data_IF_531931632532
#
_entry.id   IF_531931632532
#
_cell.length_a   1.000
_cell.length_b   1.000
_cell.length_c   1.000
_cell.angle_alpha   90.00
_cell.angle_beta   90.00
_cell.angle_gamma   90.00
#
_symmetry.space_group_name_H-M   'P 1'
#
loop_
_entity.id
_entity.type
_entity.pdbx_description
1 polymer ?
#
# COMPACT_ATOMS: atom_id res chain seq x y z
N UNK A 1 0.59 -4.75 17.93
CA UNK A 1 0.97 -3.09 16.27
C UNK A 1 0.65 -2.74 16.95
N UNK A 2 1.19 -1.11 16.91
CA UNK A 2 1.52 0.27 17.07
C UNK A 2 -0.21 1.30 16.69
N UNK A 3 -0.64 2.17 17.32
CA UNK A 3 -1.59 2.59 16.50
C UNK A 3 -1.07 3.51 15.26
N UNK A 4 -1.95 3.87 14.23
CA UNK A 4 -1.44 5.27 13.62
C UNK A 4 -2.17 6.45 14.36
N UNK A 5 -0.85 7.13 15.23
CA UNK A 5 -1.30 8.50 15.16
C UNK A 5 -0.63 9.86 14.58
N UNK A 6 -1.38 10.60 14.00
CA UNK A 6 -1.12 11.91 12.77
C UNK A 6 -2.18 12.64 12.96
N UNK A 7 -1.76 13.94 11.97
CA UNK A 7 -2.60 14.87 12.70
C UNK A 7 -3.32 15.20 11.31
N UNK A 8 -4.43 15.73 10.90
CA UNK A 8 -4.65 16.19 9.22
C UNK A 8 -5.30 17.42 9.54
N UNK A 9 -5.35 18.24 9.52
CA UNK A 9 -6.44 19.82 9.28
C UNK A 9 -6.41 20.31 10.98
N UNK A 10 -5.88 20.37 11.16
CA UNK A 10 -5.52 20.24 12.56
C UNK A 10 -6.35 19.77 13.67
N UNK A 11 -6.68 18.72 13.21
CA UNK A 11 -7.36 17.30 14.26
C UNK A 11 -6.35 16.19 14.66
N UNK A 12 -6.19 15.72 15.67
CA UNK A 12 -5.47 14.51 15.95
C UNK A 12 -6.50 13.46 15.74
N UNK A 13 -5.95 12.32 14.91
CA UNK A 13 -6.55 11.45 14.46
C UNK A 13 -6.07 9.79 15.22
N UNK A 14 -6.52 8.79 15.84
CA UNK A 14 -5.41 7.49 15.95
C UNK A 14 -6.44 6.55 15.01
N UNK A 15 -5.45 5.41 14.52
CA UNK A 15 -6.17 4.94 13.68
C UNK A 15 -5.68 3.56 13.80
N UNK A 16 -6.08 2.25 13.99
CA UNK A 16 -5.67 1.12 14.41
C UNK A 16 -5.15 0.35 13.07
N UNK A 17 -4.73 -0.95 13.22
CA UNK A 17 -4.76 -1.76 12.05
C UNK A 17 -5.95 -2.41 11.59
N UNK A 18 -6.60 -2.79 12.43
CA UNK A 18 -7.89 -3.50 12.66
C UNK A 18 -8.91 -2.49 11.86
N UNK A 19 -9.09 -1.38 12.08
CA UNK A 19 -10.11 -0.48 11.63
C UNK A 19 -9.77 -0.45 9.87
N UNK A 20 -8.19 -0.47 9.57
CA UNK A 20 -7.89 -0.19 8.14
C UNK A 20 -8.74 -1.70 7.32
N UNK A 21 -8.55 -2.76 8.09
CA UNK A 21 -9.26 -3.82 7.05
C UNK A 21 -10.35 -3.75 7.17
N UNK A 22 -11.58 -3.21 8.79
CA UNK A 22 -13.12 -2.94 8.89
C UNK A 22 -13.48 -2.36 7.24
N UNK A 23 -12.28 -1.15 7.33
CA UNK A 23 -12.62 -0.22 6.26
C UNK A 23 -12.56 -0.28 4.62
N UNK A 24 -11.68 -1.96 4.76
CA UNK A 24 -11.31 -2.48 3.34
C UNK A 24 -12.23 -3.86 3.60
N UNK A 25 -13.55 -3.61 2.34
CA UNK A 25 -14.64 -4.71 2.25
C UNK A 25 -14.23 -5.82 1.33
N UNK A 26 -12.94 -5.79 0.88
CA UNK A 26 -12.38 -6.53 -0.32
C UNK A 26 -11.57 -7.56 0.04
N UNK A 27 -11.32 -7.55 1.80
CA UNK A 27 -9.94 -8.95 1.85
C UNK A 27 -8.50 -8.13 1.28
N UNK A 28 -8.68 -7.48 1.07
CA UNK A 28 -6.99 -6.84 0.59
C UNK A 28 -6.02 -6.66 1.67
N UNK A 29 -6.54 -7.58 2.25
CA UNK A 29 -5.05 -7.55 3.47
C UNK A 29 -3.47 -7.37 3.34
N UNK A 30 -3.07 -8.03 2.00
CA UNK A 30 -1.87 -7.53 2.10
C UNK A 30 -1.40 -5.98 1.40
N UNK A 31 -2.23 -5.49 0.63
CA UNK A 31 -2.55 -4.02 0.29
C UNK A 31 -2.64 -2.82 1.55
N UNK A 32 -3.63 -3.56 2.22
CA UNK A 32 -3.83 -2.60 3.61
C UNK A 32 -2.65 -2.40 4.58
N UNK A 33 -1.97 -3.91 4.88
CA UNK A 33 -0.64 -4.10 5.48
C UNK A 33 0.58 -3.28 5.05
N UNK A 34 0.50 -3.05 3.37
CA UNK A 34 1.37 -2.19 3.03
C UNK A 34 1.40 -1.29 3.41
N UNK A 35 0.04 0.04 3.19
CA UNK A 35 -0.45 1.05 3.35
C UNK A 35 0.16 1.50 4.27
N UNK A 36 -0.60 0.64 5.74
CA UNK A 36 -0.50 0.77 6.81
C UNK A 36 1.27 1.18 7.32
N UNK A 37 2.36 0.46 6.75
CA UNK A 37 3.43 0.32 6.91
C UNK A 37 4.03 1.60 6.33
N UNK A 38 3.67 2.05 5.01
CA UNK A 38 3.68 3.34 3.97
C UNK A 38 3.30 4.47 4.64
N UNK A 39 2.46 4.07 5.74
CA UNK A 39 2.37 5.47 6.92
C UNK A 39 2.48 5.47 7.78
N UNK A 40 3.05 4.46 8.39
CA UNK A 40 3.94 4.25 9.96
C UNK A 40 5.67 5.37 9.25
N UNK A 41 6.18 5.11 7.82
CA UNK A 41 7.27 5.84 7.23
C UNK A 41 6.67 7.26 7.31
N UNK A 42 5.88 7.70 6.75
CA UNK A 42 5.21 8.94 6.18
C UNK A 42 5.09 9.75 8.00
N UNK A 43 4.47 9.16 8.63
CA UNK A 43 4.39 9.31 10.14
C UNK A 43 6.26 9.78 10.89
N UNK A 44 7.01 8.51 10.75
CA UNK A 44 7.95 8.76 11.31
C UNK A 44 8.41 10.05 10.90
N UNK A 45 8.46 10.78 9.66
CA UNK A 45 9.10 11.72 9.58
C UNK A 45 8.29 13.45 10.06
N UNK A 46 7.08 13.05 9.57
CA UNK A 46 6.31 14.25 10.56
C UNK A 46 4.81 13.61 10.65
N UNK A 47 4.22 13.72 12.04
CA UNK A 47 2.89 13.18 12.05
C UNK A 47 2.01 14.42 11.47
N UNK A 48 2.05 15.30 11.56
CA UNK A 48 1.09 16.37 10.44
C UNK A 48 0.95 15.84 8.98
N UNK A 49 0.14 15.56 8.61
CA UNK A 49 0.53 14.74 7.22
C UNK A 49 -0.66 15.77 6.44
N UNK A 50 -1.35 16.82 6.75
CA UNK A 50 -2.22 17.88 6.67
C UNK A 50 -1.68 18.42 5.27
N UNK A 51 -0.53 18.81 4.91
CA UNK A 51 0.33 19.16 3.83
C UNK A 51 0.34 18.01 3.08
N UNK A 52 0.23 16.89 2.93
CA UNK A 52 0.18 16.15 1.87
C UNK A 52 -0.83 15.84 0.98
N UNK A 53 -1.11 16.32 0.29
CA UNK A 53 -2.18 16.46 -0.99
C UNK A 53 -2.29 15.98 -2.10
N UNK A 54 -1.00 14.71 -2.63
CA UNK A 54 -0.88 13.98 -4.03
C UNK A 54 -0.11 12.56 -2.67
N UNK A 55 -0.75 11.74 -3.67
CA UNK A 55 -0.80 10.74 -3.52
C UNK A 55 -0.54 9.62 -4.76
N UNK A 56 0.66 9.02 -5.25
CA UNK A 56 0.95 8.01 -6.86
C UNK A 56 1.20 6.51 -6.17
N UNK A 57 0.67 5.82 -6.97
CA UNK A 57 0.81 4.43 -6.57
C UNK A 57 1.21 3.83 -8.06
N UNK A 58 2.38 3.13 -7.96
CA UNK A 58 2.98 2.60 -9.06
C UNK A 58 2.27 1.09 -9.79
N UNK A 59 1.48 0.42 -8.46
CA UNK A 59 1.07 -0.54 -8.98
C UNK A 59 -0.46 -0.14 -9.42
N UNK A 60 -0.65 0.72 -9.35
CA UNK A 60 -2.21 1.48 -10.52
C UNK A 60 -3.27 0.82 -9.38
N UNK A 61 -4.50 0.43 -10.29
CA UNK A 61 -5.81 0.46 -9.97
C UNK A 61 -5.68 -0.87 -9.47
N UNK A 62 -4.52 -2.34 -9.31
CA UNK A 62 -4.81 -3.23 -8.62
C UNK A 62 -3.83 -2.89 -7.20
N UNK A 63 -3.52 -2.26 -7.09
CA UNK A 63 -3.62 -1.61 -5.43
C UNK A 63 -4.47 -1.08 -4.66
N UNK A 64 -5.94 -2.00 -4.94
CA UNK A 64 -6.89 -1.83 -4.31
C UNK A 64 -6.44 -1.12 -2.50
N UNK A 65 -6.21 -2.70 -1.92
CA UNK A 65 -5.87 -2.20 -0.63
C UNK A 65 -5.24 -1.32 -0.09
N UNK A 66 -4.33 -0.82 -0.49
CA UNK A 66 -3.22 0.67 -0.55
C UNK A 66 -4.04 1.66 -0.92
N UNK A 67 -5.18 1.94 -1.91
CA UNK A 67 -6.11 3.01 -2.37
C UNK A 67 -7.15 3.19 -1.58
N UNK A 68 -7.66 1.98 -0.85
CA UNK A 68 -8.69 2.54 -0.19
C UNK A 68 -8.22 3.07 1.56
N UNK A 69 -6.89 2.71 1.83
CA UNK A 69 -6.43 3.01 3.16
C UNK A 69 -6.00 3.97 2.90
N UNK A 70 -5.35 4.23 1.88
CA UNK A 70 -4.81 6.41 1.72
C UNK A 70 -6.35 6.85 1.35
N UNK A 71 -7.11 6.42 1.45
CA UNK A 71 -8.35 7.56 0.78
C UNK A 71 -8.77 7.58 2.43
N UNK A 72 -9.00 6.42 2.87
CA UNK A 72 -9.60 6.45 4.38
C UNK A 72 -8.60 7.64 5.44
N UNK A 73 -7.50 7.29 5.56
CA UNK A 73 -6.44 8.02 6.16
C UNK A 73 -6.70 9.62 6.04
N UNK A 74 -6.32 10.07 4.58
CA UNK A 74 -6.72 11.23 4.14
C UNK A 74 -7.82 11.59 4.07
N UNK A 75 -9.21 10.93 4.31
CA UNK A 75 -10.42 11.56 4.35
C UNK A 75 -10.86 11.89 2.77
N UNK A 76 -10.39 10.98 1.34
CA UNK A 76 -10.41 11.36 0.21
C UNK A 76 -9.66 12.71 -0.42
N UNK A 77 -9.31 13.52 0.71
CA UNK A 77 -8.44 15.15 0.35
C UNK A 77 -7.44 15.18 -0.25
N UNK A 78 -7.04 13.82 -0.54
CA UNK A 78 -5.35 13.60 -1.74
C UNK A 78 -6.36 13.27 -2.78
N UNK A 79 -5.27 13.88 -3.98
CA UNK A 79 -5.06 13.64 -5.37
C UNK A 79 -4.92 12.15 -5.17
N UNK A 80 -5.52 10.83 -6.18
CA UNK A 80 -4.57 9.89 -6.23
C UNK A 80 -4.31 9.80 -8.04
N UNK A 81 -2.64 9.21 -8.10
CA UNK A 81 -2.77 8.85 -9.18
C UNK A 81 -2.14 7.67 -9.53
N UNK A 82 -2.45 6.87 -10.54
CA UNK A 82 -2.49 5.24 -10.69
C UNK A 82 -1.77 4.88 -11.86
N UNK A 83 -1.45 5.94 -12.97
CA UNK A 83 -0.61 6.09 -14.45
C UNK A 83 0.70 5.67 -13.94
N UNK A 84 0.53 4.28 -13.94
CA UNK A 84 2.25 3.71 -13.42
C UNK A 84 2.90 3.26 -15.20
N UNK A 85 2.37 3.73 -15.90
CA UNK A 85 2.87 3.57 -17.29
C UNK A 85 4.48 4.73 -17.50
N UNK A 86 4.28 6.00 -16.51
CA UNK A 86 5.21 6.64 -16.20
C UNK A 86 6.64 5.96 -15.74
N UNK A 87 6.43 4.60 -14.99
CA UNK A 87 7.40 3.85 -14.42
C UNK A 87 8.87 2.86 -15.17
N UNK A 88 8.54 3.04 -16.17
CA UNK A 88 9.51 2.29 -17.31
C UNK A 88 11.24 2.15 -17.08
N UNK A 89 11.32 3.75 -16.80
CA UNK A 89 12.41 3.38 -16.10
C UNK A 89 13.08 3.60 -14.69
N UNK A 90 11.71 3.15 -13.83
CA UNK A 90 12.33 3.60 -12.46
C UNK A 90 12.78 1.87 -12.04
N UNK A 91 13.67 1.77 -10.65
CA UNK A 91 13.95 0.65 -10.25
C UNK A 91 13.63 0.61 -9.21
N UNK A 92 12.45 -0.54 -9.29
CA UNK A 92 11.45 -0.87 -8.09
C UNK A 92 10.90 -2.45 -8.95
N UNK A 93 10.57 -3.40 -7.90
CA UNK A 93 9.62 -4.51 -8.11
C UNK A 93 8.80 -4.83 -8.64
N UNK A 94 8.38 -5.71 -9.25
CA UNK A 94 7.10 -5.54 -10.64
C UNK A 94 5.86 -6.18 -9.60
N UNK A 95 5.17 -5.63 -10.14
CA UNK A 95 3.51 -5.88 -9.64
C UNK A 95 2.95 -7.12 -10.16
N UNK A 96 2.48 -8.28 -9.51
CA UNK A 96 2.01 -9.07 -10.42
C UNK A 96 1.03 -8.74 -11.62
N UNK A 97 0.35 -7.81 -11.48
CA UNK A 97 -0.79 -7.21 -12.29
C UNK A 97 -0.05 -5.59 -13.67
N UNK A 98 1.18 -4.90 -13.76
CA UNK A 98 1.08 -4.45 -14.19
C UNK A 98 1.53 -3.47 -13.27
N UNK A 99 3.14 -2.26 -13.54
CA UNK A 99 3.33 -1.63 -12.42
C UNK A 99 4.30 -2.14 -11.64
N UNK A 100 4.64 -1.28 -10.70
CA UNK A 100 6.02 -1.32 -10.14
C UNK A 100 5.31 -0.88 -8.81
N UNK A 101 6.18 -1.71 -7.53
CA UNK A 101 6.06 -1.40 -6.19
C UNK A 101 7.05 0.05 -5.75
N UNK A 102 6.22 0.68 -6.06
CA UNK A 102 6.90 2.04 -5.99
C UNK A 102 5.58 3.44 -5.73
N UNK A 103 6.19 3.95 -4.61
CA UNK A 103 5.23 5.13 -4.02
C UNK A 103 5.34 6.47 -4.24
N UNK A 104 4.95 7.81 -4.42
CA UNK A 104 5.11 8.88 -3.79
C UNK A 104 4.05 9.81 -3.11
N UNK A 105 4.54 10.28 -2.28
CA UNK A 105 3.88 10.94 -1.31
C UNK A 105 4.08 12.41 -1.77
N UNK A 106 3.49 13.73 -2.03
CA UNK A 106 3.89 14.90 -2.03
C UNK A 106 2.79 16.09 -0.83
N UNK A 107 3.75 17.16 -0.73
CA UNK A 107 3.27 18.37 -0.33
C UNK A 107 4.13 19.18 -0.66
N UNK A 108 4.44 19.80 0.98
CA UNK A 108 5.83 20.33 0.95
C UNK A 108 7.25 19.92 0.52
N UNK A 109 7.03 18.54 0.53
CA UNK A 109 8.44 17.90 0.05
C UNK A 109 7.19 16.96 -0.97
N UNK A 110 8.46 16.04 -1.20
CA UNK A 110 8.58 14.74 -1.65
C UNK A 110 8.91 13.85 -1.67
N UNK A 111 8.18 12.77 -1.33
CA UNK A 111 9.08 11.15 -0.50
C UNK A 111 8.56 10.27 -1.84
N UNK A 112 9.86 9.71 -1.79
CA UNK A 112 9.27 8.69 -3.26
C UNK A 112 9.86 7.37 -2.37
N UNK A 113 8.82 6.51 -2.53
CA UNK A 113 9.52 5.06 -1.61
C UNK A 113 9.10 3.92 -2.81
N UNK A 114 10.22 2.99 -2.29
CA UNK A 114 10.36 1.57 -3.21
C UNK A 114 10.53 0.36 -2.30
N UNK A 115 9.46 -0.28 -2.64
CA UNK A 115 10.09 -1.86 -1.77
C UNK A 115 11.32 -2.77 -1.92
N UNK A 116 11.73 -3.23 -0.94
CA UNK A 116 12.83 -4.19 -1.57
C UNK A 116 12.48 -5.05 -1.85
N UNK A 117 13.80 -5.57 -3.13
CA UNK A 117 13.31 -6.81 -3.86
C UNK A 117 13.05 -8.13 -3.28
N UNK A 118 13.21 -8.46 -2.21
CA UNK A 118 12.77 -10.03 -1.26
C UNK A 118 11.69 -10.33 -0.67
N UNK A 119 10.52 -9.02 -0.63
CA UNK A 119 9.54 -9.02 0.46
C UNK A 119 8.08 -9.51 -0.40
N UNK A 120 8.04 -9.49 -1.36
CA UNK A 120 6.85 -9.94 -2.32
C UNK A 120 7.05 -11.78 -2.31
N UNK A 121 6.21 -12.44 -1.71
CA UNK A 121 6.04 -13.79 -1.86
C UNK A 121 5.76 -14.60 -3.32
N UNK A 122 6.61 -15.25 -3.79
CA UNK A 122 6.35 -15.42 -5.56
C UNK A 122 4.97 -16.31 -5.57
N UNK A 123 4.73 -17.05 -4.49
CA UNK A 123 2.88 -17.43 -4.67
C UNK A 123 2.11 -16.56 -4.95
N UNK A 124 2.54 -15.60 -3.54
CA UNK A 124 1.19 -14.27 -3.96
C UNK A 124 1.37 -13.82 -5.35
N UNK A 125 2.38 -13.49 -5.94
CA UNK A 125 2.86 -13.01 -7.73
C UNK A 125 1.99 -14.04 -8.57
N UNK A 126 2.07 -15.58 -8.26
CA UNK A 126 1.92 -16.47 -9.04
C UNK A 126 -0.18 -16.33 -9.47
N UNK A 127 -0.29 -16.56 -7.49
CA UNK A 127 -1.92 -16.43 -7.94
C UNK A 127 -2.46 -15.19 -8.18
N UNK A 128 -1.89 -14.13 -7.72
CA UNK A 128 -2.93 -12.48 -7.99
C UNK A 128 -2.97 -12.95 -9.70
N UNK A 129 -1.86 -13.28 -10.07
CA UNK A 129 -1.85 -13.26 -11.86
C UNK A 129 -2.71 -14.12 -12.39
N UNK A 130 -3.32 -15.17 -11.84
CA UNK A 130 -3.80 -16.29 -11.98
C UNK A 130 -5.43 -16.18 -12.00
N UNK A 131 -6.16 -15.28 -10.95
CA UNK A 131 -7.18 -14.48 -10.73
C UNK A 131 -7.51 -13.83 -11.40
N UNK A 132 -6.72 -13.02 -12.59
CA UNK A 132 -6.89 -12.23 -13.24
C UNK A 132 -7.33 -12.95 -14.25
N UNK A 133 -7.27 -13.68 -14.69
CA UNK A 133 -7.95 -14.56 -16.02
C UNK A 133 -9.39 -14.72 -15.94
N UNK A 134 -9.92 -14.74 -14.51
CA UNK A 134 -11.24 -15.28 -14.49
C UNK A 134 -12.05 -14.03 -14.11
N UNK A 135 -13.56 -13.98 -15.02
CA UNK A 135 -14.52 -13.09 -14.36
C UNK A 135 -15.02 -13.26 -13.63
N UNK A 136 -14.95 -14.61 -13.01
CA UNK A 136 -15.61 -15.32 -12.02
C UNK A 136 -15.06 -16.25 -11.43
N UNK A 137 -14.40 -16.14 -10.18
CA UNK A 137 -13.61 -16.85 -9.48
C UNK A 137 -13.53 -18.17 -8.78
N UNK A 138 -13.00 -18.94 -9.05
CA UNK A 138 -13.26 -20.40 -8.59
C UNK A 138 -13.18 -19.97 -6.76
N UNK A 139 -14.35 -20.89 -6.65
CA UNK A 139 -14.23 -21.05 -5.08
C UNK A 139 -13.24 -21.10 -4.25
N UNK A 140 -12.38 -22.27 -5.03
CA UNK A 140 -10.33 -22.54 -4.32
C UNK A 140 -9.65 -21.72 -4.99
N UNK A 141 -9.61 -21.21 -5.83
CA UNK A 141 -9.38 -20.01 -6.12
C UNK A 141 -8.64 -18.89 -5.09
N UNK A 142 -9.99 -18.84 -5.52
CA UNK A 142 -10.44 -17.79 -3.85
C UNK A 142 -10.00 -17.63 -2.74
N UNK A 143 -10.10 -19.02 -2.08
CA UNK A 143 -9.77 -19.43 -0.66
C UNK A 143 -7.59 -19.14 -1.04
N UNK A 144 -7.40 -19.78 -1.93
CA UNK A 144 -6.08 -19.98 -1.82
C UNK A 144 -5.43 -18.25 -1.91
N UNK A 145 -6.35 -17.22 -3.14
CA UNK A 145 -5.54 -16.20 -2.68
C UNK A 145 -5.88 -15.31 -1.60
N UNK A 146 -7.20 -15.45 -0.74
CA UNK A 146 -7.27 -15.07 0.49
C UNK A 146 -6.17 -15.58 1.51
N UNK A 147 -5.49 -16.61 1.15
CA UNK A 147 -4.67 -17.09 2.28
C UNK A 147 -3.44 -16.74 1.49
N UNK A 148 -2.96 -16.65 0.67
CA UNK A 148 -1.18 -15.98 0.30
C UNK A 148 -2.01 -14.36 0.31
N UNK A 149 -2.79 -13.73 0.42
CA UNK A 149 -2.48 -12.36 1.28
C UNK A 149 -2.16 -12.36 2.55
N UNK A 150 -3.10 -13.00 3.30
CA UNK A 150 -3.06 -13.10 4.35
C UNK A 150 -1.34 -13.30 4.79
N UNK A 151 -0.53 -14.50 4.56
CA UNK A 151 0.56 -15.09 4.50
C UNK A 151 1.52 -13.50 3.98
N UNK A 152 1.13 -12.66 3.00
CA UNK A 152 2.07 -11.03 2.66
C UNK A 152 1.67 -10.46 3.49
N UNK A 153 0.25 -10.30 4.22
CA UNK A 153 -0.13 -9.62 5.02
C UNK A 153 0.84 -9.65 6.68
N UNK A 154 0.98 -10.94 6.77
CA UNK A 154 1.88 -11.56 8.04
C UNK A 154 3.30 -10.85 8.21
N UNK A 155 4.09 -11.39 7.06
CA UNK A 155 5.16 -10.95 6.71
C UNK A 155 5.61 -9.63 6.83
N UNK A 156 4.90 -9.39 6.11
CA UNK A 156 5.18 -7.29 5.90
C UNK A 156 4.85 -6.56 7.22
N UNK A 157 3.76 -7.49 8.18
CA UNK A 157 3.57 -6.65 9.33
C UNK A 157 4.34 -7.39 10.60
N UNK A 158 5.04 -7.96 10.59
CA UNK A 158 6.46 -8.67 11.12
C UNK A 158 7.52 -7.89 10.81
N UNK A 159 7.75 -7.17 9.61
CA UNK A 159 9.30 -6.02 9.80
C UNK A 159 8.96 -4.53 10.04
N UNK A 160 9.97 -3.82 10.43
CA UNK A 160 10.40 -2.97 10.33
C UNK A 160 10.12 -1.97 8.98
N UNK A 161 9.57 -0.65 9.01
CA UNK A 161 9.90 0.22 7.51
C UNK A 161 11.03 -0.11 7.15
N UNK A 162 12.29 0.07 7.75
CA UNK A 162 13.44 0.01 7.35
C UNK A 162 13.86 -1.47 6.49
N UNK A 163 13.35 -2.51 6.91
CA UNK A 163 13.56 -3.71 6.23
C UNK A 163 12.79 -3.83 4.76
N UNK A 164 11.88 -2.78 4.86
CA UNK A 164 10.66 -3.13 3.95
C UNK A 164 10.86 -2.06 2.60
N UNK A 165 11.16 -0.80 2.82
CA UNK A 165 11.43 0.21 1.97
C UNK A 165 12.71 0.70 1.78
N UNK A 166 13.33 1.21 0.32
CA UNK A 166 14.42 2.17 0.45
C UNK A 166 13.26 3.66 0.19
N UNK A 167 14.01 4.64 0.42
CA UNK A 167 13.32 6.23 -0.06
C UNK A 167 14.09 7.20 0.22
N UNK A 168 13.69 8.07 -0.49
CA UNK A 168 14.51 9.58 -0.87
C UNK A 168 13.34 10.48 -0.46
N UNK A 169 13.82 11.66 0.54
CA UNK A 169 12.72 12.93 0.31
C UNK A 169 14.01 14.03 -0.80
N UNK A 170 12.68 14.50 -1.51
CA UNK A 170 13.26 15.56 -2.36
C UNK A 170 12.48 17.07 -2.55
#
# INVERSE_FOLDING_TARGET
MENLVYKINGKDLEVTYEELIENNKSNMYAGVALAYKLLNLLISFNSDLSNINYFFSGIGENGKGVIDTINYVFNNSVTIDLNYDVLNNVVAPDAPNGGKYYFIFKGNKEIRIKLKESLINEEFIKISREVKKYKVLPNDLEVKLLNVRKNQEKAVLGLIVEEIFDWEIV
#
